data_IF_442742102487
#
_entry.id   IF_442742102487
#
_cell.length_a   1.000
_cell.length_b   1.000
_cell.length_c   1.000
_cell.angle_alpha   90.00
_cell.angle_beta   90.00
_cell.angle_gamma   90.00
#
_symmetry.space_group_name_H-M   'P 1'
#
loop_
_entity.id
_entity.type
_entity.pdbx_description
1 polymer ?
#
# COMPACT_ATOMS: atom_id res chain seq x y z
N UNK A 1 -16.60 0.44 9.66
CA UNK A 1 -15.66 -0.03 9.17
C UNK A 1 -15.60 -0.86 7.58
N UNK A 2 -15.05 -0.23 6.95
CA UNK A 2 -15.15 -0.85 5.11
C UNK A 2 -13.67 -1.91 4.57
N UNK A 3 -13.75 -2.37 4.38
CA UNK A 3 -12.11 -3.37 3.77
C UNK A 3 -12.31 -2.43 2.29
N UNK A 4 -10.71 -2.40 2.26
CA UNK A 4 -10.58 -1.79 1.37
C UNK A 4 -9.57 -2.61 0.52
N UNK A 5 -9.65 -2.80 -0.85
CA UNK A 5 -8.63 -3.60 -2.17
C UNK A 5 -7.66 -2.47 -2.33
N UNK A 6 -6.34 -2.79 -2.26
CA UNK A 6 -5.31 -1.63 -2.81
C UNK A 6 -4.51 -2.96 -2.93
N UNK A 7 -3.29 -2.18 -3.59
CA UNK A 7 -2.01 -2.35 -4.42
C UNK A 7 -0.99 -1.66 -3.76
N UNK A 8 -0.21 -2.49 -3.07
CA UNK A 8 1.56 -2.89 -2.77
C UNK A 8 2.26 -2.52 -4.16
N UNK A 9 3.30 -1.15 -4.62
CA UNK A 9 4.27 -1.57 -5.29
C UNK A 9 5.54 -1.36 -4.66
N UNK A 10 6.18 -2.48 -4.13
CA UNK A 10 7.56 -2.45 -3.99
C UNK A 10 8.93 -2.23 -5.21
N UNK A 11 9.81 -1.46 -4.73
CA UNK A 11 10.40 -1.33 -5.88
C UNK A 11 11.45 -2.53 -5.88
N UNK A 12 11.83 -3.02 -7.27
CA UNK A 12 13.04 -4.22 -7.18
C UNK A 12 14.42 -3.67 -7.45
N UNK A 13 15.41 -4.33 -7.08
CA UNK A 13 16.79 -3.79 -6.94
C UNK A 13 17.51 -3.13 -6.58
N UNK A 14 18.38 -2.46 -6.59
CA UNK A 14 19.30 -1.81 -5.35
C UNK A 14 19.17 -2.30 -3.96
N UNK A 15 20.53 -1.56 -3.36
CA UNK A 15 20.83 -1.71 -2.24
C UNK A 15 18.83 -1.46 -1.21
N UNK A 16 18.34 -1.08 -1.38
CA UNK A 16 16.80 -1.07 -0.78
C UNK A 16 15.59 -1.57 -1.21
N UNK A 17 15.74 -2.29 -2.66
CA UNK A 17 14.63 -2.66 -3.43
C UNK A 17 14.53 -4.62 -3.04
N UNK A 18 13.45 -5.15 -3.19
CA UNK A 18 13.25 -6.50 -3.61
C UNK A 18 13.64 -7.25 -4.52
N UNK A 19 14.16 -8.20 -4.40
CA UNK A 19 14.48 -9.28 -5.74
C UNK A 19 12.72 -10.02 -5.57
N UNK A 20 12.90 -10.46 -6.80
CA UNK A 20 11.83 -11.60 -7.18
C UNK A 20 11.54 -12.79 -6.33
N UNK A 21 12.52 -13.38 -6.22
CA UNK A 21 12.75 -14.64 -5.07
C UNK A 21 12.22 -13.96 -3.76
N UNK A 22 12.54 -12.85 -2.92
CA UNK A 22 11.90 -12.25 -1.68
C UNK A 22 10.76 -11.78 -2.19
N UNK A 23 10.25 -11.42 -3.29
CA UNK A 23 8.81 -10.97 -2.97
C UNK A 23 7.96 -11.98 -3.12
N UNK A 24 8.28 -12.88 -3.76
CA UNK A 24 7.32 -14.50 -3.49
C UNK A 24 7.44 -15.23 -2.04
N UNK A 25 8.54 -15.02 -1.58
CA UNK A 25 8.64 -15.59 -0.35
C UNK A 25 8.23 -14.78 0.34
N UNK A 26 7.58 -13.76 0.57
CA UNK A 26 6.52 -12.80 1.22
C UNK A 26 5.50 -12.93 1.41
N UNK A 27 4.92 -14.16 0.64
CA UNK A 27 3.20 -14.37 -0.01
C UNK A 27 3.88 -16.03 0.49
N UNK A 28 4.09 -16.60 -0.17
CA UNK A 28 5.03 -18.06 0.07
C UNK A 28 5.27 -18.62 1.22
N UNK A 29 5.97 -17.78 2.20
CA UNK A 29 6.33 -17.89 3.96
C UNK A 29 5.34 -16.93 4.68
N UNK A 30 4.24 -17.00 4.22
CA UNK A 30 3.11 -16.45 5.09
C UNK A 30 4.00 -15.17 5.96
N UNK A 31 5.11 -14.85 5.34
CA UNK A 31 5.14 -13.64 5.96
C UNK A 31 4.68 -12.16 6.18
N UNK A 32 4.12 -12.14 4.71
CA UNK A 32 3.35 -11.18 4.30
C UNK A 32 3.95 -9.46 4.63
N UNK A 33 3.14 -8.32 4.37
CA UNK A 33 4.73 -6.88 4.29
C UNK A 33 4.75 -6.15 5.33
N UNK A 34 6.00 -5.95 5.69
CA UNK A 34 6.57 -5.45 6.50
C UNK A 34 6.38 -3.49 6.52
N UNK A 35 6.16 -2.38 7.31
CA UNK A 35 6.46 -1.49 7.44
C UNK A 35 8.37 -1.49 7.41
N UNK A 36 8.95 -0.20 7.14
CA UNK A 36 10.51 -0.04 6.60
C UNK A 36 10.94 0.01 7.72
N UNK A 37 10.43 0.50 8.91
CA UNK A 37 10.82 0.62 10.72
C UNK A 37 11.03 -0.79 10.69
N UNK A 38 9.96 -1.45 10.63
CA UNK A 38 9.63 -3.56 11.13
C UNK A 38 11.18 -3.83 9.99
N UNK A 39 11.52 -3.64 8.45
CA UNK A 39 12.36 -4.25 7.87
C UNK A 39 13.90 -3.96 8.01
N UNK A 40 14.05 -2.61 8.73
CA UNK A 40 15.05 -1.48 8.99
C UNK A 40 15.80 -1.95 9.85
N UNK A 41 15.10 -2.13 11.12
CA UNK A 41 15.55 -2.04 12.41
C UNK A 41 14.85 -4.01 13.46
N UNK A 42 14.58 -4.54 12.65
CA UNK A 42 14.41 -5.83 13.54
C UNK A 42 12.84 -5.90 14.30
N UNK A 43 12.36 -5.02 13.67
CA UNK A 43 10.74 -5.53 14.58
C UNK A 43 10.00 -4.26 15.70
N UNK A 44 8.94 -4.05 16.29
CA UNK A 44 8.74 -3.66 17.13
C UNK A 44 7.91 -4.43 18.09
N UNK A 45 8.53 -4.16 19.77
CA UNK A 45 7.60 -4.66 20.91
C UNK A 45 6.57 -4.17 20.58
N UNK A 46 5.51 -4.78 21.60
CA UNK A 46 4.13 -3.91 21.15
C UNK A 46 3.94 -2.88 21.81
N UNK A 47 5.12 -2.92 22.98
CA UNK A 47 4.51 -1.20 23.35
C UNK A 47 5.31 -0.30 22.85
N UNK A 48 5.89 -0.66 21.34
CA UNK A 48 7.08 0.44 20.92
C UNK A 48 5.65 0.89 20.14
N UNK A 49 5.11 0.14 19.29
CA UNK A 49 3.89 0.20 18.44
C UNK A 49 2.91 1.29 19.04
N UNK A 50 2.48 1.09 20.08
CA UNK A 50 1.73 2.52 20.30
C UNK A 50 2.40 3.83 20.82
N UNK A 51 3.33 3.61 20.68
CA UNK A 51 4.68 5.38 20.84
C UNK A 51 4.80 5.62 19.16
N UNK A 52 4.79 4.81 18.17
CA UNK A 52 5.29 5.23 17.07
C UNK A 52 4.14 5.31 16.14
N UNK A 53 3.06 4.90 16.63
CA UNK A 53 1.38 5.00 15.89
C UNK A 53 0.78 6.25 16.41
N UNK A 54 1.32 6.98 16.11
CA UNK A 54 0.69 8.79 16.77
C UNK A 54 0.52 9.83 15.16
N UNK A 55 -0.55 10.56 15.52
CA UNK A 55 -0.44 11.35 14.07
C UNK A 55 0.41 12.42 13.50
N UNK A 56 1.61 12.72 14.47
CA UNK A 56 3.11 13.36 13.99
C UNK A 56 3.60 12.24 12.94
N UNK A 57 3.81 11.14 13.39
CA UNK A 57 4.37 10.24 12.84
C UNK A 57 3.48 10.15 11.57
N UNK A 58 2.26 9.97 11.40
CA UNK A 58 1.36 9.57 10.04
C UNK A 58 1.75 11.28 9.44
N UNK A 59 1.46 12.14 9.57
CA UNK A 59 1.88 13.49 8.91
C UNK A 59 3.82 13.23 8.27
N UNK A 60 4.14 12.81 9.15
CA UNK A 60 5.23 12.63 8.62
C UNK A 60 5.60 11.70 7.12
N UNK A 61 4.97 10.52 7.95
CA UNK A 61 4.78 9.17 6.66
C UNK A 61 4.44 9.93 5.39
N UNK A 62 3.38 11.24 5.36
CA UNK A 62 2.57 11.66 4.53
C UNK A 62 3.29 12.19 3.64
N UNK A 63 4.06 13.64 4.29
CA UNK A 63 4.69 14.70 4.00
C UNK A 63 6.26 14.87 3.60
N UNK A 64 6.67 14.03 4.49
CA UNK A 64 8.26 14.24 4.46
C UNK A 64 9.05 12.57 4.29
N UNK A 65 7.88 11.77 3.31
CA UNK A 65 8.85 10.62 3.16
C UNK A 65 9.91 10.38 2.45
N UNK A 66 10.47 11.19 1.94
CA UNK A 66 11.81 10.68 1.99
C UNK A 66 13.19 10.86 2.78
N UNK A 67 12.97 11.33 4.01
CA UNK A 67 13.62 11.18 5.54
C UNK A 67 13.05 10.23 6.13
N UNK A 68 11.38 10.43 6.36
CA UNK A 68 10.96 9.18 7.20
C UNK A 68 10.76 8.10 6.91
N UNK A 69 10.51 8.40 5.64
CA UNK A 69 10.10 6.63 4.68
C UNK A 69 10.75 5.89 5.37
N UNK A 70 12.36 5.64 5.57
CA UNK A 70 13.25 4.30 5.75
C UNK A 70 12.26 3.61 7.52
N UNK A 71 12.31 5.13 8.51
CA UNK A 71 11.80 4.59 9.44
C UNK A 71 10.64 4.88 9.76
N UNK A 72 9.71 4.73 9.03
CA UNK A 72 8.46 4.75 8.53
C UNK A 72 7.76 3.53 9.15
N UNK A 73 6.59 3.47 10.46
CA UNK A 73 5.93 2.27 10.82
C UNK A 73 4.49 2.00 10.10
N UNK A 74 4.16 3.22 8.98
CA UNK A 74 3.55 2.58 8.37
C UNK A 74 3.56 2.34 6.86
N UNK A 75 2.68 1.86 6.10
CA UNK A 75 2.94 0.87 4.56
C UNK A 75 1.96 2.05 3.40
N UNK A 76 2.61 2.42 2.74
CA UNK A 76 1.77 3.32 1.39
C UNK A 76 1.15 2.15 0.78
N UNK A 77 -0.33 2.38 0.70
CA UNK A 77 -1.03 1.26 -0.56
C UNK A 77 -1.62 2.69 -1.41
N UNK A 78 -2.00 2.27 -2.65
CA UNK A 78 -2.96 2.61 -3.70
C UNK A 78 -3.98 2.27 -3.79
N UNK A 79 -4.86 2.51 -3.29
CA UNK A 79 -6.32 2.08 -3.17
C UNK A 79 -7.44 2.98 -4.68
N UNK A 80 -6.75 3.53 -5.19
CA UNK A 80 -7.19 4.46 -6.69
C UNK A 80 -7.92 6.05 -6.17
N UNK A 81 -8.18 6.40 -7.06
CA UNK A 81 -8.60 8.06 -6.69
C UNK A 81 -9.64 8.24 -7.73
N UNK A 82 -10.79 9.00 -7.46
CA UNK A 82 -12.01 9.94 -8.65
C UNK A 82 -11.25 11.49 -8.37
N UNK A 83 -10.89 11.89 -9.18
CA UNK A 83 -11.30 14.02 -9.30
C UNK A 83 -12.45 13.78 -10.11
N UNK A 84 -13.11 14.45 -9.60
CA UNK A 84 -14.68 15.42 -10.12
C UNK A 84 -14.06 16.38 -10.52
N UNK A 85 -14.14 16.46 -12.30
CA UNK A 85 -14.05 18.24 -12.89
C UNK A 85 -15.68 18.70 -13.24
N UNK A 86 -15.70 19.29 -12.56
CA UNK A 86 -16.87 20.81 -12.71
C UNK A 86 -16.79 20.82 -14.05
N UNK A 87 -15.79 21.64 -14.99
CA UNK A 87 -15.36 21.95 -15.93
C UNK A 87 -15.96 21.03 -17.29
N UNK A 88 -15.27 19.98 -17.25
CA UNK A 88 -15.62 19.19 -18.26
C UNK A 88 -16.68 18.15 -17.81
N UNK A 89 -17.41 18.15 -16.46
CA UNK A 89 -18.22 17.68 -16.00
C UNK A 89 -18.43 16.40 -16.18
N UNK A 90 -17.49 15.49 -16.38
CA UNK A 90 -17.03 14.09 -15.80
C UNK A 90 -15.90 13.65 -14.77
N UNK A 91 -15.86 12.71 -14.55
CA UNK A 91 -15.24 11.78 -13.44
C UNK A 91 -13.95 11.28 -14.33
N UNK A 92 -12.57 11.67 -13.77
CA UNK A 92 -11.63 11.09 -14.08
C UNK A 92 -11.12 9.94 -13.24
N UNK A 93 -10.83 8.83 -13.40
CA UNK A 93 -10.53 7.71 -12.60
C UNK A 93 -8.80 7.47 -12.76
N UNK A 94 -8.23 7.45 -11.38
CA UNK A 94 -6.70 6.88 -11.23
C UNK A 94 -6.78 5.92 -10.68
N UNK A 95 -6.01 4.33 -11.24
CA UNK A 95 -6.11 3.68 -11.25
C UNK A 95 -5.35 3.34 -10.01
N UNK A 96 -5.31 2.46 -9.46
CA UNK A 96 -4.19 1.99 -8.15
C UNK A 96 -3.48 0.79 -8.66
N UNK A 97 -3.34 0.39 -9.61
CA UNK A 97 -2.68 -0.32 -10.22
C UNK A 97 -1.77 0.40 -11.61
N UNK A 98 -1.83 1.17 -11.99
CA UNK A 98 -1.34 2.25 -12.27
C UNK A 98 -0.17 2.97 -11.51
N UNK A 99 -0.73 3.59 -10.55
CA UNK A 99 0.23 4.60 -9.35
C UNK A 99 0.96 3.33 -8.41
N UNK A 100 0.38 2.21 -8.19
CA UNK A 100 1.53 1.43 -7.36
C UNK A 100 2.50 0.49 -8.39
N UNK A 101 2.35 0.43 -9.82
CA UNK A 101 3.13 0.66 -10.85
C UNK A 101 4.32 1.48 -11.52
N UNK A 102 3.99 2.30 -11.21
CA UNK A 102 4.92 3.59 -11.34
C UNK A 102 5.82 3.97 -9.66
N UNK A 103 4.85 3.60 -8.95
CA UNK A 103 6.33 3.41 -7.90
C UNK A 103 7.25 2.10 -7.43
N UNK A 104 6.30 0.90 -7.96
CA UNK A 104 7.05 -0.35 -8.17
C UNK A 104 8.43 -0.36 -9.42
N UNK A 105 8.23 0.53 -10.23
CA UNK A 105 9.14 0.29 -11.69
C UNK A 105 10.16 1.47 -11.35
N UNK A 106 9.79 2.05 -10.49
CA UNK A 106 10.68 3.75 -10.25
C UNK A 106 10.02 3.92 -11.74
N UNK A 107 8.90 4.56 -12.23
CA UNK A 107 8.63 4.86 -13.66
C UNK A 107 9.57 4.00 -14.77
N UNK A 108 9.38 2.95 -14.71
CA UNK A 108 9.73 1.60 -15.63
C UNK A 108 11.83 1.81 -15.56
N UNK A 109 12.13 2.29 -14.83
CA UNK A 109 13.28 2.27 -14.86
C UNK A 109 14.52 1.37 -14.13
N UNK A 110 13.87 0.47 -13.43
CA UNK A 110 13.91 -0.85 -12.97
C UNK A 110 12.35 -1.42 -12.75
N UNK A 111 12.64 -2.79 -12.95
CA UNK A 111 11.81 -4.03 -12.08
C UNK A 111 10.75 -3.31 -11.08
N UNK A 112 10.05 -4.37 -10.48
CA UNK A 112 9.44 -4.12 -9.27
C UNK A 112 8.51 -5.51 -8.72
N UNK A 113 7.76 -5.48 -7.61
CA UNK A 113 6.74 -5.92 -7.54
C UNK A 113 5.58 -5.44 -6.93
N UNK A 114 4.09 -5.81 -7.54
CA UNK A 114 2.74 -5.26 -7.01
C UNK A 114 2.33 -6.70 -6.27
N UNK A 115 1.82 -6.30 -5.08
CA UNK A 115 0.93 -7.28 -4.07
C UNK A 115 -0.49 -6.53 -3.96
N UNK A 116 -1.58 -7.35 -4.32
CA UNK A 116 -2.85 -7.28 -4.49
C UNK A 116 -3.28 -7.61 -2.94
N UNK A 117 -3.91 -6.66 -2.08
CA UNK A 117 -4.31 -6.90 -0.95
C UNK A 117 -4.86 -6.31 -0.12
N UNK A 118 -6.01 -6.26 0.64
CA UNK A 118 -6.98 -5.61 0.85
C UNK A 118 -6.35 -5.48 2.52
N UNK A 119 -7.23 -4.11 2.97
CA UNK A 119 -7.01 -3.95 4.50
C UNK A 119 -8.08 -3.52 5.08
N UNK A 120 -8.58 -3.13 6.68
CA UNK A 120 -9.35 -3.10 7.16
C UNK A 120 -9.44 -1.10 7.73
N UNK A 121 -10.45 -0.66 6.70
CA UNK A 121 -10.35 0.99 6.94
C UNK A 121 -11.33 1.41 8.13
N UNK A 122 -11.45 2.74 9.05
CA UNK A 122 -12.06 3.06 9.85
C UNK A 122 -12.77 4.62 8.90
N UNK A 123 -14.15 4.50 9.36
CA UNK A 123 -14.51 6.03 8.91
C UNK A 123 -14.26 7.46 9.87
N UNK A 124 -13.61 6.95 10.77
CA UNK A 124 -12.58 8.30 11.55
C UNK A 124 -11.30 7.61 11.54
N UNK A 125 -10.27 8.17 11.59
CA UNK A 125 -9.08 8.32 12.00
C UNK A 125 -8.59 7.70 13.80
N UNK A 126 -8.16 6.14 13.38
CA UNK A 126 -7.51 5.55 14.75
C UNK A 126 -6.18 5.60 14.18
N UNK A 127 -5.44 6.19 14.21
CA UNK A 127 -4.04 6.43 14.02
C UNK A 127 -3.39 5.08 15.10
N UNK A 128 -3.50 5.50 15.98
CA UNK A 128 -2.92 4.47 17.33
C UNK A 128 -3.25 2.90 17.09
N UNK A 129 -4.57 2.35 16.47
CA UNK A 129 -4.74 0.98 16.24
C UNK A 129 -4.29 0.52 15.06
N UNK A 130 -3.33 -0.28 15.33
CA UNK A 130 -2.51 -0.63 14.07
C UNK A 130 -3.13 -1.89 13.20
N UNK A 131 -4.45 -2.39 13.73
CA UNK A 131 -5.34 -3.42 12.58
C UNK A 131 -6.32 -2.41 11.59
N UNK A 132 -6.05 -1.58 12.14
CA UNK A 132 -7.22 -0.13 11.11
C UNK A 132 -6.32 0.43 10.31
N UNK A 133 -6.43 0.89 8.77
CA UNK A 133 -5.63 1.59 8.04
C UNK A 133 -6.38 2.97 7.86
N UNK A 134 -5.32 3.76 7.65
CA UNK A 134 -6.14 5.40 7.36
C UNK A 134 -6.65 5.42 6.07
N UNK A 135 -7.76 5.80 5.69
CA UNK A 135 -7.44 6.40 4.45
C UNK A 135 -7.29 7.89 4.34
N UNK A 136 -6.22 8.53 4.11
CA UNK A 136 -5.74 9.39 4.24
C UNK A 136 -5.42 10.58 2.88
N UNK A 137 -6.20 9.76 1.90
CA UNK A 137 -6.37 10.83 0.79
C UNK A 137 -8.21 10.89 0.24
N UNK A 138 -8.67 9.73 0.54
CA UNK A 138 -10.25 10.04 0.73
C UNK A 138 -10.52 11.20 1.21
N UNK A 139 -11.65 12.33 0.23
CA UNK A 139 -12.06 13.34 0.01
C UNK A 139 -12.90 13.82 1.06
N UNK A 140 -13.63 12.67 1.88
CA UNK A 140 -14.84 12.44 2.70
C UNK A 140 -14.40 12.67 4.12
N UNK A 141 -12.92 12.25 4.01
CA UNK A 141 -12.23 11.61 5.75
C UNK A 141 -11.23 12.69 5.73
N UNK A 142 -10.65 12.98 4.83
CA UNK A 142 -8.96 13.75 4.78
C UNK A 142 -9.67 14.94 4.06
N UNK A 143 -9.55 16.01 4.95
CA UNK A 143 -10.30 17.56 4.79
C UNK A 143 -9.17 18.23 4.19
N UNK A 144 -7.60 18.39 4.65
CA UNK A 144 -6.73 18.84 4.52
C UNK A 144 -5.83 18.46 2.68
N UNK A 145 -5.97 19.52 2.13
CA UNK A 145 -5.31 19.75 1.09
C UNK A 145 -4.02 18.99 0.77
N UNK A 146 -3.45 18.50 0.19
CA UNK A 146 -2.24 17.43 -0.32
C UNK A 146 -2.41 17.53 -2.15
N UNK A 147 -1.21 17.40 -2.27
CA UNK A 147 -0.59 17.06 -4.03
C UNK A 147 -1.10 15.91 -4.15
N UNK A 148 -1.02 15.12 -3.34
CA UNK A 148 -0.50 13.43 -3.82
C UNK A 148 -1.74 13.08 -3.51
N UNK A 149 -3.00 13.82 -3.40
CA UNK A 149 -4.43 13.43 -3.05
C UNK A 149 -4.95 12.16 -4.18
N UNK A 150 -4.44 12.46 -5.16
CA UNK A 150 -4.66 11.61 -6.54
C UNK A 150 -4.65 10.00 -6.92
N UNK A 151 -3.27 10.01 -5.71
CA UNK A 151 -2.56 8.77 -5.62
C UNK A 151 -3.38 7.38 -5.00
N UNK A 152 -4.45 8.15 -4.36
CA UNK A 152 -5.48 7.33 -3.79
C UNK A 152 -5.09 7.02 -2.15
N UNK A 153 -3.84 6.75 -1.69
CA UNK A 153 -3.26 6.39 -1.10
C UNK A 153 -3.81 5.89 0.56
N UNK A 154 -3.84 4.51 0.77
CA UNK A 154 -4.27 4.06 1.94
C UNK A 154 -3.04 3.76 2.69
N UNK A 155 -2.97 4.10 4.40
CA UNK A 155 -1.83 3.86 5.03
C UNK A 155 -2.42 2.84 6.07
N UNK A 156 -1.49 1.50 5.87
CA UNK A 156 -1.83 0.29 6.41
C UNK A 156 -0.52 0.72 7.25
N UNK A 157 -0.44 -0.06 8.99
CA UNK A 157 0.17 -0.01 9.89
C UNK A 157 1.22 -1.01 10.31
N UNK A 158 2.07 -1.27 10.17
CA UNK A 158 3.13 -2.32 11.09
C UNK A 158 3.34 -3.38 9.98
N UNK A 159 2.68 -3.83 9.77
CA UNK A 159 2.04 -5.56 9.30
C UNK A 159 0.95 -5.69 8.33
N UNK A 160 0.81 -6.02 7.17
CA UNK A 160 -0.20 -6.66 6.61
C UNK A 160 -0.34 -7.72 6.20
N UNK A 161 -0.60 -8.76 7.18
CA UNK A 161 -0.23 -10.30 7.01
C UNK A 161 -0.72 -10.99 5.85
N UNK A 162 0.39 -11.95 5.43
CA UNK A 162 -0.16 -13.15 4.28
C UNK A 162 -1.25 -13.20 4.09
N UNK A 163 -2.07 -13.74 4.17
CA UNK A 163 -3.34 -13.89 4.38
C UNK A 163 -4.18 -13.06 3.42
N UNK A 164 -4.09 -11.91 3.73
CA UNK A 164 -4.59 -10.39 3.26
C UNK A 164 -4.02 -10.00 1.43
N UNK A 165 -3.19 -10.43 1.51
CA UNK A 165 -2.07 -10.72 0.07
C UNK A 165 -3.09 -11.87 -0.66
N UNK A 166 -3.90 -11.03 -1.77
CA UNK A 166 -4.21 -12.20 -2.89
C UNK A 166 -3.37 -12.95 -3.91
N UNK A 167 -2.47 -11.79 -4.35
CA UNK A 167 -1.31 -12.80 -5.23
C UNK A 167 -0.28 -11.41 -5.27
N UNK A 168 0.83 -11.96 -5.54
CA UNK A 168 1.82 -10.82 -6.13
C UNK A 168 2.64 -10.73 -7.65
N UNK A 169 2.43 -10.14 -8.28
CA UNK A 169 3.28 -9.96 -9.73
C UNK A 169 4.30 -9.14 -9.80
N UNK A 170 5.57 -9.91 -10.32
CA UNK A 170 6.79 -9.23 -11.10
C UNK A 170 6.29 -8.25 -12.16
N UNK A 171 7.23 -7.26 -12.29
CA UNK A 171 7.01 -6.47 -13.43
C UNK A 171 8.12 -5.86 -14.07
N UNK A 172 8.69 -6.03 -15.18
CA UNK A 172 10.04 -5.82 -15.64
C UNK A 172 9.53 -4.62 -17.00
N UNK A 173 9.71 -3.55 -16.69
CA UNK A 173 9.50 -2.74 -18.10
C UNK A 173 10.30 -3.42 -19.80
N UNK A 174 11.85 -3.46 -19.50
CA UNK A 174 12.53 -3.93 -20.23
C UNK A 174 11.72 -5.24 -20.97
N UNK A 175 11.08 -5.72 -20.52
CA UNK A 175 10.07 -7.53 -20.84
C UNK A 175 9.40 -6.96 -21.43
N UNK A 176 8.01 -6.32 -20.76
CA UNK A 176 6.67 -6.04 -20.81
C UNK A 176 6.54 -4.47 -20.07
N UNK A 177 5.80 -3.72 -20.37
CA UNK A 177 4.96 -2.74 -19.93
C UNK A 177 3.10 -2.91 -20.14
N UNK A 178 2.97 -3.56 -20.14
CA UNK A 178 1.54 -4.48 -20.32
C UNK A 178 0.54 -5.76 -19.71
N UNK A 179 1.62 -6.48 -19.29
CA UNK A 179 1.74 -7.47 -18.72
C UNK A 179 2.92 -7.53 -17.59
N UNK A 180 2.54 -8.61 -16.47
CA UNK A 180 3.45 -8.98 -15.32
C UNK A 180 4.75 -9.95 -16.34
N UNK A 181 5.89 -10.09 -15.88
CA UNK A 181 6.50 -11.50 -16.23
C UNK A 181 5.92 -12.30 -15.85
N UNK A 182 5.03 -12.41 -14.19
CA UNK A 182 4.87 -13.47 -13.70
C UNK A 182 4.17 -13.10 -12.75
N UNK A 183 3.22 -13.86 -12.10
CA UNK A 183 2.03 -13.88 -11.36
C UNK A 183 1.82 -14.73 -10.36
N UNK A 184 1.96 -14.81 -9.14
CA UNK A 184 1.95 -15.96 -7.90
C UNK A 184 0.73 -15.76 -6.96
N UNK A 185 -0.17 -16.29 -7.12
CA UNK A 185 -0.95 -16.19 -6.40
C UNK A 185 -1.14 -16.40 -4.90
N UNK A 186 -1.25 -16.38 -3.53
CA UNK A 186 -1.17 -16.86 -2.32
C UNK A 186 -2.32 -18.18 -2.33
N UNK A 187 -2.04 -19.23 -1.74
CA UNK A 187 -2.92 -19.84 -1.48
C UNK A 187 -3.47 -19.82 -0.15
N UNK A 188 -3.42 -18.92 0.71
CA UNK A 188 -3.47 -18.60 2.25
C UNK A 188 -4.59 -17.91 1.99
N UNK A 189 -4.69 -16.89 0.85
CA UNK A 189 -5.31 -15.66 0.75
C UNK A 189 -6.81 -15.85 1.47
N UNK A 190 -7.31 -15.04 2.34
CA UNK A 190 -8.78 -15.02 2.85
C UNK A 190 -9.49 -14.20 1.98
N UNK A 191 -10.65 -14.31 1.70
CA UNK A 191 -11.61 -13.46 1.09
C UNK A 191 -11.92 -12.26 1.88
N UNK A 192 -12.24 -11.09 1.72
CA UNK A 192 -12.96 -10.20 2.49
C UNK A 192 -14.30 -10.29 2.79
N UNK A 193 -15.26 -10.96 1.85
CA UNK A 193 -16.35 -10.66 1.40
C UNK A 193 -17.11 -11.04 2.86
N UNK A 194 -16.31 -12.12 3.55
CA UNK A 194 -17.03 -12.96 4.55
C UNK A 194 -17.05 -11.62 5.73
N UNK A 195 -16.07 -10.77 5.70
CA UNK A 195 -16.33 -9.92 6.86
C UNK A 195 -16.55 -8.25 6.69
N UNK A 196 -17.31 -7.70 5.73
CA UNK A 196 -18.12 -6.84 5.37
C UNK A 196 -18.20 -6.10 4.24
N UNK A 197 -18.48 -5.04 3.82
CA UNK A 197 -18.40 -4.12 2.92
C UNK A 197 -17.01 -3.99 1.82
N UNK A 198 -17.11 -4.07 0.63
CA UNK A 198 -15.66 -4.00 -0.15
C UNK A 198 -15.93 -2.78 -0.83
N UNK A 199 -14.70 -1.68 -0.48
CA UNK A 199 -14.36 -0.90 -1.92
C UNK A 199 -13.05 -1.95 -2.67
N UNK A 200 -13.47 -1.45 -3.86
CA UNK A 200 -12.79 -2.57 -4.87
C UNK A 200 -11.96 -1.50 -5.36
N UNK A 201 -10.69 -2.07 -6.48
CA UNK A 201 -10.05 -1.24 -6.86
C UNK A 201 -10.66 -0.27 -7.99
N UNK A 202 -10.48 1.15 -7.50
CA UNK A 202 -10.80 1.96 -8.88
C UNK A 202 -9.93 1.65 -10.24
#
# INVERSE_FOLDING_TARGET
MIIQKCVKGIAGGGAAGITREQAFGLVRHSTGIFANRWRNFGGFKPDEIAKELTDHQLDRHLHDYTRFGPISPFISLASGSVKRSALVRRNQIYSAIDTALLFATDNWTRPGALFFCWVLTGVNLAVENHIVAESVRDLLIYRRWSRYQLEGEVTAKVWIPANQIERVEWWDGSSSTVNPQVSFPDVHYVDPAQLGNIRELF
#
